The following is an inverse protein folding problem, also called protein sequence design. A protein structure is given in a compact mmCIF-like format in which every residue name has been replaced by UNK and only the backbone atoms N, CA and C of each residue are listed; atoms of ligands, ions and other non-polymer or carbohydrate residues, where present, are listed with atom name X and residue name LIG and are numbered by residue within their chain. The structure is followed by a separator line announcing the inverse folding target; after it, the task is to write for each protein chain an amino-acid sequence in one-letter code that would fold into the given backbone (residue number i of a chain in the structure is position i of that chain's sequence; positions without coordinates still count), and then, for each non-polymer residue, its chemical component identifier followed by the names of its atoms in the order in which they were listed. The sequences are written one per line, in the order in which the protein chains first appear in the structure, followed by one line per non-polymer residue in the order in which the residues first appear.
data_IF_788956246454
#
_entry.id   IF_788956246454
#
_cell.length_a   1.000
_cell.length_b   1.000
_cell.length_c   1.000
_cell.angle_alpha   90.00
_cell.angle_beta   90.00
_cell.angle_gamma   90.00
#
_symmetry.space_group_name_H-M   'P 1'
#
loop_
_entity.id
_entity.type
_entity.pdbx_description
1 polymer ?
#
# COMPACT_ATOMS: atom_id res chain seq x y z
N UNK A 1 -18.12 -6.81 -12.20
CA UNK A 1 -19.51 -8.18 -11.88
C UNK A 1 -19.34 -7.68 -10.62
N UNK A 2 -20.40 -8.02 -10.21
CA UNK A 2 -21.44 -7.94 -8.71
C UNK A 2 -22.07 -8.77 -9.04
N UNK A 3 -22.62 -9.45 -7.86
CA UNK A 3 -23.29 -10.69 -7.85
C UNK A 3 -23.54 -10.92 -6.19
N UNK A 4 -25.60 -10.53 -6.37
CA UNK A 4 -26.03 -10.73 -4.64
C UNK A 4 -26.55 -11.60 -4.87
N UNK A 5 -26.78 -12.55 -3.77
CA UNK A 5 -27.93 -13.41 -3.52
C UNK A 5 -28.38 -13.55 -2.15
N UNK A 6 -29.92 -13.38 -2.08
CA UNK A 6 -30.54 -13.21 -1.37
C UNK A 6 -30.38 -12.23 0.00
N UNK A 7 -29.15 -11.41 -0.57
CA UNK A 7 -28.68 -10.52 0.47
C UNK A 7 -27.93 -11.68 1.36
N UNK A 8 -27.59 -12.63 1.58
CA UNK A 8 -26.73 -13.51 1.99
C UNK A 8 -25.12 -13.67 1.22
N UNK A 9 -25.48 -13.77 0.04
CA UNK A 9 -24.02 -14.04 -0.32
C UNK A 9 -23.72 -12.78 -1.53
N UNK A 10 -22.66 -11.82 -1.10
CA UNK A 10 -22.48 -10.58 -2.03
C UNK A 10 -21.06 -11.30 -3.14
N UNK A 11 -20.66 -11.27 -3.79
CA UNK A 11 -19.18 -11.24 -4.39
C UNK A 11 -19.16 -10.37 -5.53
N UNK A 12 -18.27 -9.77 -5.39
CA UNK A 12 -17.34 -8.55 -6.36
C UNK A 12 -16.45 -8.81 -7.22
N UNK A 13 -16.33 -8.98 -8.91
CA UNK A 13 -15.04 -8.94 -9.39
C UNK A 13 -14.53 -8.10 -10.24
N UNK A 14 -13.61 -7.01 -10.00
CA UNK A 14 -13.45 -5.84 -11.38
C UNK A 14 -11.56 -6.10 -11.54
N UNK A 15 -11.56 -6.00 -12.89
CA UNK A 15 -10.28 -5.77 -13.65
C UNK A 15 -10.04 -4.41 -14.20
N UNK A 16 -8.89 -3.74 -14.20
CA UNK A 16 -8.67 -2.71 -14.35
C UNK A 16 -7.14 -2.96 -14.96
N UNK A 17 -6.81 -2.47 -16.43
CA UNK A 17 -5.47 -2.28 -17.31
C UNK A 17 -5.72 -0.75 -17.95
N UNK A 18 -4.32 -0.24 -17.37
CA UNK A 18 -3.74 0.80 -17.40
C UNK A 18 -2.65 1.06 -18.11
N UNK A 19 -2.39 2.04 -18.32
CA UNK A 19 -0.82 2.29 -19.36
C UNK A 19 -0.62 3.55 -18.82
N UNK A 20 0.34 3.65 -18.88
CA UNK A 20 1.25 5.34 -18.86
C UNK A 20 2.95 5.01 -19.51
N UNK A 21 2.99 6.52 -20.25
CA UNK A 21 4.17 6.52 -21.03
C UNK A 21 5.21 6.91 -19.96
N UNK A 22 4.96 7.07 -18.96
CA UNK A 22 6.47 7.04 -17.90
C UNK A 22 7.37 5.68 -17.88
N UNK A 23 6.85 4.60 -18.09
CA UNK A 23 7.55 3.42 -17.85
C UNK A 23 8.33 3.32 -19.18
N UNK A 24 8.75 2.41 -18.37
CA UNK A 24 9.85 1.77 -19.57
C UNK A 24 9.60 1.24 -20.76
N UNK A 25 10.02 1.17 -22.04
CA UNK A 25 9.28 0.39 -23.06
C UNK A 25 8.29 -1.22 -22.88
N UNK A 26 9.32 -1.82 -21.98
CA UNK A 26 8.60 -3.05 -21.74
C UNK A 26 7.60 -2.94 -20.87
N UNK A 27 7.20 -2.26 -19.90
CA UNK A 27 6.65 -2.29 -18.98
C UNK A 27 5.61 -1.21 -18.73
N UNK A 28 4.73 -0.61 -19.94
CA UNK A 28 3.86 0.22 -19.41
C UNK A 28 2.30 0.28 -19.09
N UNK A 29 2.34 -1.22 -19.38
CA UNK A 29 0.72 -1.57 -18.83
C UNK A 29 0.97 -2.57 -17.56
N UNK A 30 -0.16 -1.93 -17.21
CA UNK A 30 -0.48 -2.84 -15.58
C UNK A 30 -1.56 -3.34 -15.38
N UNK A 31 -1.99 -4.42 -15.13
CA UNK A 31 -3.15 -5.18 -14.86
C UNK A 31 -3.29 -5.23 -13.40
N UNK A 32 -4.64 -5.07 -13.18
CA UNK A 32 -4.92 -4.71 -11.35
C UNK A 32 -6.64 -5.59 -11.43
N UNK A 33 -6.08 -6.49 -11.04
CA UNK A 33 -7.39 -7.90 -10.77
C UNK A 33 -7.97 -7.03 -9.13
N UNK A 34 -9.42 -7.12 -8.94
CA UNK A 34 -9.91 -7.42 -7.77
C UNK A 34 -10.92 -7.82 -7.38
N UNK A 35 -10.87 -8.93 -5.95
CA UNK A 35 -11.92 -10.18 -5.72
C UNK A 35 -12.68 -9.80 -4.39
N UNK A 36 -13.98 -9.40 -4.22
CA UNK A 36 -13.95 -9.34 -2.63
C UNK A 36 -15.46 -10.34 -2.58
N UNK A 37 -15.59 -11.03 -1.81
CA UNK A 37 -16.61 -11.63 -1.23
C UNK A 37 -17.25 -11.64 0.38
N UNK A 38 -18.69 -11.55 0.22
CA UNK A 38 -19.38 -11.25 1.85
C UNK A 38 -20.32 -12.39 2.23
N UNK A 39 -20.60 -12.64 2.86
CA UNK A 39 -21.88 -13.58 3.90
C UNK A 39 -22.19 -12.81 5.01
N UNK A 40 -23.62 -12.52 4.49
CA UNK A 40 -24.34 -12.36 5.79
C UNK A 40 -24.85 -13.21 6.69
N UNK A 41 -24.26 -13.52 7.93
CA UNK A 41 -24.89 -14.91 8.53
C UNK A 41 -26.42 -14.53 8.78
N UNK A 42 -26.91 -13.27 9.27
CA UNK A 42 -27.49 -13.24 10.27
C UNK A 42 -29.15 -13.44 9.15
N UNK A 43 -29.22 -14.04 8.28
CA UNK A 43 -29.77 -14.10 6.76
C UNK A 43 -30.12 -15.75 7.48
N UNK A 44 -29.51 -16.36 7.96
CA UNK A 44 -29.34 -18.06 7.98
C UNK A 44 -30.44 -18.46 9.16
N UNK A 45 -31.08 -19.32 9.70
CA UNK A 45 -32.25 -19.64 10.49
C UNK A 45 -30.65 -19.65 11.56
N UNK A 46 -29.97 -20.34 11.92
CA UNK A 46 -29.43 -20.91 12.78
C UNK A 46 -28.38 -19.91 13.75
N UNK A 47 -28.44 -18.60 12.68
CA UNK A 47 -28.12 -16.75 13.68
C UNK A 47 -29.22 -16.18 13.99
N UNK A 48 -30.58 -16.47 13.51
CA UNK A 48 -31.52 -15.63 14.29
C UNK A 48 -31.95 -15.69 15.35
N UNK A 49 -31.57 -14.54 16.13
CA UNK A 49 -31.39 -14.79 17.97
C UNK A 49 -31.75 -13.42 18.05
N UNK A 50 -32.24 -13.07 19.31
CA UNK A 50 -33.04 -11.61 19.28
C UNK A 50 -32.29 -10.26 20.12
N UNK A 51 -31.01 -10.76 19.96
CA UNK A 51 -29.84 -9.93 20.55
C UNK A 51 -28.81 -9.72 18.93
N UNK A 52 -29.43 -10.52 18.33
CA UNK A 52 -28.10 -10.38 17.15
C UNK A 52 -28.85 -9.66 15.79
N UNK A 53 -28.72 -8.84 15.58
CA UNK A 53 -29.39 -7.95 14.49
C UNK A 53 -28.87 -7.79 12.87
N UNK A 54 -27.79 -8.22 12.79
CA UNK A 54 -26.93 -8.27 11.92
C UNK A 54 -25.22 -8.91 11.99
N UNK A 55 -24.59 -9.83 11.29
CA UNK A 55 -23.64 -10.31 11.20
C UNK A 55 -22.86 -10.82 10.04
N UNK A 56 -21.61 -10.04 9.17
CA UNK A 56 -21.42 -9.75 8.01
C UNK A 56 -19.82 -10.33 8.26
N UNK A 57 -19.64 -11.44 7.58
CA UNK A 57 -18.31 -11.62 7.44
C UNK A 57 -17.94 -11.32 5.91
N UNK A 58 -16.84 -10.48 5.46
CA UNK A 58 -15.92 -10.10 4.28
C UNK A 58 -14.49 -10.56 3.99
N UNK A 59 -14.70 -10.75 3.12
CA UNK A 59 -12.82 -10.98 2.31
C UNK A 59 -12.56 -10.50 1.27
N UNK A 60 -11.55 -9.73 1.10
CA UNK A 60 -11.34 -8.93 -0.15
C UNK A 60 -9.50 -9.36 -0.59
N UNK A 61 -9.57 -8.99 -2.26
CA UNK A 61 -8.19 -9.55 -2.36
C UNK A 61 -8.07 -8.32 -3.59
N UNK A 62 -7.05 -7.43 -3.53
CA UNK A 62 -6.71 -6.32 -4.69
C UNK A 62 -5.64 -5.90 -5.11
N UNK A 63 -4.79 -5.84 -6.32
CA UNK A 63 -4.18 -5.54 -6.74
C UNK A 63 -4.07 -3.93 -7.23
N UNK A 64 -3.41 -2.92 -6.75
CA UNK A 64 -3.00 -1.50 -6.88
C UNK A 64 -2.03 -1.55 -7.78
N UNK A 65 -1.76 -0.24 -8.75
CA UNK A 65 -0.81 -0.16 -9.48
C UNK A 65 -0.63 1.70 -9.14
N UNK A 66 0.69 2.12 -8.59
CA UNK A 66 1.72 3.20 -7.79
C UNK A 66 2.55 4.03 -9.24
N UNK A 67 2.62 4.95 -9.94
CA UNK A 67 3.35 5.67 -11.03
C UNK A 67 3.66 7.01 -9.88
N UNK A 68 4.27 6.95 -8.94
CA UNK A 68 4.34 8.48 -8.34
C UNK A 68 5.94 8.77 -8.84
N UNK A 69 6.07 9.18 -9.78
CA UNK A 69 7.29 9.87 -10.24
C UNK A 69 7.41 10.63 -11.22
N UNK A 70 8.39 11.44 -11.77
CA UNK A 70 8.35 12.50 -12.45
C UNK A 70 8.77 11.73 -14.13
N UNK A 71 8.04 12.56 -15.10
CA UNK A 71 8.34 11.83 -16.25
C UNK A 71 9.93 11.73 -16.76
N UNK A 72 9.66 11.26 -18.19
CA UNK A 72 11.15 10.61 -18.60
C UNK A 72 12.17 10.13 -17.45
N UNK A 73 12.03 9.48 -16.95
CA UNK A 73 12.84 8.45 -15.26
C UNK A 73 12.81 7.20 -16.13
N UNK A 74 12.66 7.00 -17.15
CA UNK A 74 12.86 5.29 -17.91
C UNK A 74 13.95 5.88 -19.05
N UNK A 75 13.99 6.97 -19.62
CA UNK A 75 14.96 7.42 -20.49
C UNK A 75 16.42 8.00 -19.74
N UNK A 76 17.70 8.31 -20.78
CA UNK A 76 18.80 8.75 -20.16
C UNK A 76 18.32 10.30 -20.11
N UNK A 77 18.61 10.78 -19.05
CA UNK A 77 18.17 12.34 -19.19
C UNK A 77 19.65 13.03 -18.19
N UNK A 78 19.90 14.71 -18.39
CA UNK A 78 20.70 15.41 -18.07
C UNK A 78 20.31 16.53 -17.28
N UNK A 79 20.90 16.41 -15.97
CA UNK A 79 20.75 17.87 -15.74
C UNK A 79 22.03 18.67 -15.43
N UNK A 80 21.53 20.01 -15.36
CA UNK A 80 22.75 20.49 -14.75
C UNK A 80 23.52 20.71 -13.14
N UNK A 81 24.58 20.96 -13.49
CA UNK A 81 25.32 20.94 -11.95
C UNK A 81 25.94 19.30 -11.26
N UNK A 82 25.75 18.16 -12.45
CA UNK A 82 26.34 17.52 -12.22
C UNK A 82 27.97 16.78 -11.92
N UNK A 83 28.58 15.60 -12.05
CA UNK A 83 29.96 15.36 -12.18
C UNK A 83 30.45 14.45 -13.39
N UNK A 84 29.79 14.91 -14.41
CA UNK A 84 30.10 14.91 -15.61
C UNK A 84 30.00 16.13 -16.70
N UNK A 85 31.54 15.79 -17.48
CA UNK A 85 31.58 16.95 -17.95
C UNK A 85 31.59 16.38 -19.57
N UNK A 86 30.37 17.47 -19.70
CA UNK A 86 29.88 17.61 -21.26
C UNK A 86 29.74 18.92 -21.95
N UNK A 87 30.91 19.17 -22.92
CA UNK A 87 30.76 20.46 -23.92
C UNK A 87 31.08 21.52 -22.86
N UNK A 88 32.06 21.17 -21.93
CA UNK A 88 32.44 22.07 -20.69
C UNK A 88 31.86 22.91 -19.71
N UNK A 89 30.31 21.72 -19.65
CA UNK A 89 29.92 22.22 -18.88
C UNK A 89 29.14 20.97 -17.39
N UNK A 90 29.68 20.70 -16.02
CA UNK A 90 29.01 19.58 -15.69
C UNK A 90 27.62 19.60 -15.41
N UNK A 91 27.30 17.86 -15.55
CA UNK A 91 25.91 17.45 -15.95
C UNK A 91 25.81 16.70 -15.18
N UNK A 92 24.47 16.20 -14.78
CA UNK A 92 24.03 14.87 -14.10
C UNK A 92 23.33 14.18 -14.99
N UNK A 93 24.03 12.70 -15.47
CA UNK A 93 23.48 11.84 -15.96
C UNK A 93 22.60 10.89 -15.47
N UNK A 94 21.58 10.83 -15.50
CA UNK A 94 20.61 9.53 -15.19
C UNK A 94 20.78 8.72 -16.08
N UNK A 95 21.08 7.27 -15.76
CA UNK A 95 20.93 6.05 -16.59
C UNK A 95 19.27 5.41 -17.05
N UNK A 96 19.25 5.42 -18.28
CA UNK A 96 17.96 4.53 -19.04
C UNK A 96 17.29 3.16 -17.95
N UNK A 97 16.43 3.19 -18.02
CA UNK A 97 15.65 1.59 -17.49
C UNK A 97 14.57 1.61 -18.18
N UNK A 98 15.08 0.60 -19.70
CA UNK A 98 13.57 0.06 -20.06
C UNK A 98 12.80 -0.37 -19.79
N UNK A 99 13.19 -1.41 -18.55
CA UNK A 99 12.39 -2.51 -17.50
C UNK A 99 11.49 -1.37 -16.20
N UNK A 100 11.83 -0.14 -15.91
CA UNK A 100 10.80 0.49 -15.08
C UNK A 100 9.85 0.48 -15.12
N UNK A 101 8.75 -0.15 -14.07
CA UNK A 101 7.89 -0.83 -13.76
C UNK A 101 6.85 -0.31 -13.00
N UNK A 102 5.68 -0.76 -12.93
CA UNK A 102 4.32 -0.46 -12.07
C UNK A 102 4.71 -0.64 -10.76
N UNK A 103 5.08 0.16 -9.27
CA UNK A 103 4.80 -0.54 -7.90
C UNK A 103 3.60 -1.09 -7.74
N UNK A 104 3.53 -2.39 -7.27
CA UNK A 104 2.45 -3.09 -7.09
C UNK A 104 2.11 -3.08 -5.33
N UNK A 105 0.88 -2.76 -5.06
CA UNK A 105 0.48 -3.08 -3.78
C UNK A 105 -0.54 -3.93 -4.11
N UNK A 106 -0.38 -5.42 -3.44
CA UNK A 106 -1.17 -6.26 -2.75
C UNK A 106 -1.84 -6.12 -1.56
N UNK A 107 -3.28 -6.46 -1.61
CA UNK A 107 -3.85 -5.97 -0.38
C UNK A 107 -4.87 -7.18 -0.13
N UNK A 108 -4.75 -7.79 1.04
CA UNK A 108 -5.81 -8.90 1.47
C UNK A 108 -6.10 -8.03 2.50
N UNK A 109 -7.40 -8.67 2.86
CA UNK A 109 -8.26 -7.92 3.91
C UNK A 109 -9.54 -9.31 3.93
N UNK A 110 -10.00 -9.34 5.65
CA UNK A 110 -10.71 -10.25 5.75
C UNK A 110 -11.69 -9.19 7.33
N UNK A 111 -12.38 -8.99 7.22
CA UNK A 111 -13.71 -8.56 8.04
C UNK A 111 -14.86 -9.25 8.85
N UNK A 112 -15.27 -8.89 10.09
CA UNK A 112 -16.39 -9.09 10.84
C UNK A 112 -17.16 -8.18 10.61
N UNK A 113 -18.44 -7.85 10.95
CA UNK A 113 -19.39 -6.92 11.04
C UNK A 113 -20.28 -7.53 11.82
N UNK A 114 -20.68 -6.70 13.05
CA UNK A 114 -21.88 -7.22 13.86
C UNK A 114 -22.64 -6.21 14.82
N UNK A 115 -23.95 -6.12 14.19
CA UNK A 115 -24.96 -5.26 14.77
C UNK A 115 -25.70 -6.23 15.60
N UNK A 116 -25.83 -5.39 17.15
CA UNK A 116 -26.60 -5.84 18.44
C UNK A 116 -26.96 -5.15 18.97
N UNK A 117 -28.60 -5.92 19.58
CA UNK A 117 -29.06 -5.26 21.15
C UNK A 117 -29.74 -4.31 19.99
N UNK A 118 -30.88 -4.51 19.10
CA UNK A 118 -31.60 -3.62 18.29
C UNK A 118 -30.76 -2.41 17.93
N UNK A 119 -29.50 -2.66 17.46
CA UNK A 119 -28.91 -1.46 16.78
C UNK A 119 -28.10 -0.89 18.06
N UNK A 120 -28.08 -0.93 18.74
CA UNK A 120 -27.84 -0.32 20.20
C UNK A 120 -25.89 -0.15 20.30
N UNK A 121 -25.32 -1.40 19.28
CA UNK A 121 -23.80 -2.14 19.46
C UNK A 121 -23.44 -2.31 18.15
N UNK A 122 -22.32 -1.38 17.38
CA UNK A 122 -21.92 -1.58 16.47
C UNK A 122 -20.52 -2.32 16.81
N UNK A 123 -19.88 -2.98 16.20
CA UNK A 123 -18.65 -3.52 16.35
C UNK A 123 -18.40 -3.89 14.83
N UNK A 124 -16.65 -3.77 14.46
CA UNK A 124 -15.97 -3.59 13.84
C UNK A 124 -14.64 -4.33 13.44
N UNK A 125 -14.40 -5.29 13.28
CA UNK A 125 -13.08 -6.09 13.06
C UNK A 125 -12.64 -6.27 11.49
N UNK A 126 -11.29 -5.88 11.72
CA UNK A 126 -10.92 -5.74 10.47
C UNK A 126 -9.59 -6.51 9.80
N UNK A 127 -8.98 -7.24 9.61
CA UNK A 127 -7.77 -8.26 9.54
C UNK A 127 -7.04 -7.42 8.07
N UNK A 128 -5.78 -7.19 7.95
CA UNK A 128 -5.64 -6.84 6.46
C UNK A 128 -3.56 -7.23 6.32
N UNK A 129 -3.92 -8.03 5.58
CA UNK A 129 -2.01 -7.82 4.60
C UNK A 129 -1.91 -6.84 3.71
N UNK A 130 -0.94 -5.62 3.16
CA UNK A 130 -0.45 -5.36 1.98
C UNK A 130 0.89 -5.65 2.06
N UNK A 131 1.08 -5.94 0.52
CA UNK A 131 2.79 -6.30 0.15
C UNK A 131 2.92 -5.17 -0.50
N UNK A 132 3.55 -4.53 -0.85
CA UNK A 132 4.34 -3.53 -1.29
C UNK A 132 5.52 -4.16 -2.72
N UNK A 133 5.47 -4.43 -3.71
CA UNK A 133 6.37 -4.92 -4.40
C UNK A 133 7.30 -4.29 -5.25
N UNK A 134 8.30 -4.12 -5.73
CA UNK A 134 8.63 -3.22 -6.98
C UNK A 134 9.02 -1.78 -6.69
N UNK A 135 9.41 -1.47 -5.23
CA UNK A 135 9.17 -0.23 -4.87
C UNK A 135 10.25 0.98 -6.07
N UNK A 136 9.79 1.99 -6.29
CA UNK A 136 10.16 2.72 -6.55
C UNK A 136 11.77 3.80 -5.90
N UNK A 137 13.02 3.24 -6.95
CA UNK A 137 13.99 3.71 -5.91
C UNK A 137 14.83 4.65 -7.03
N UNK A 138 15.37 5.87 -6.24
CA UNK A 138 16.28 6.00 -7.36
C UNK A 138 18.09 5.70 -6.22
N UNK A 139 18.31 4.89 -7.47
CA UNK A 139 19.81 4.08 -6.55
C UNK A 139 20.85 4.88 -7.09
N UNK A 140 22.08 5.09 -6.69
CA UNK A 140 23.91 5.59 -6.89
C UNK A 140 24.26 4.57 -7.77
N UNK A 141 24.48 4.80 -8.87
CA UNK A 141 25.04 3.84 -9.20
C UNK A 141 26.76 3.46 -8.93
N UNK A 142 27.44 2.53 -9.22
CA UNK A 142 28.50 2.11 -8.76
C UNK A 142 29.57 2.60 -9.71
N UNK A 143 30.39 3.55 -9.37
CA UNK A 143 31.20 4.18 -10.98
C UNK A 143 32.79 3.29 -10.40
N UNK A 144 33.58 2.65 -11.53
CA UNK A 144 32.79 2.39 -12.47
C UNK A 144 32.26 1.10 -12.37
N UNK A 145 31.64 0.22 -13.10
CA UNK A 145 31.23 0.51 -14.70
C UNK A 145 30.55 1.46 -15.35
N UNK A 146 29.29 1.69 -14.39
CA UNK A 146 28.44 3.16 -14.77
C UNK A 146 29.11 4.10 -14.85
N UNK A 147 28.24 4.52 -16.13
CA UNK A 147 28.78 6.06 -16.86
C UNK A 147 27.54 7.09 -15.83
N UNK A 148 26.30 6.41 -15.56
CA UNK A 148 25.60 7.60 -14.91
C UNK A 148 25.48 7.62 -13.37
N UNK A 149 25.54 8.73 -12.70
CA UNK A 149 25.58 8.85 -11.42
C UNK A 149 24.12 8.00 -10.91
N UNK A 150 22.79 8.23 -11.53
CA UNK A 150 21.78 7.56 -10.85
C UNK A 150 21.16 6.83 -11.46
N UNK A 151 20.55 5.87 -11.47
CA UNK A 151 19.44 5.08 -12.27
C UNK A 151 18.09 5.04 -11.14
N UNK A 152 16.75 5.24 -11.70
CA UNK A 152 15.77 4.87 -11.49
C UNK A 152 14.99 3.31 -11.38
N UNK A 153 15.02 2.83 -10.74
CA UNK A 153 15.08 0.81 -11.01
C UNK A 153 13.44 0.47 -9.45
N UNK A 154 13.01 -0.18 -9.73
CA UNK A 154 11.98 -1.07 -8.91
C UNK A 154 12.88 -2.12 -8.10
N UNK A 155 13.26 -1.38 -6.96
CA UNK A 155 14.12 -2.41 -6.28
C UNK A 155 12.95 -2.26 -4.60
N UNK A 156 12.94 -3.54 -4.16
CA UNK A 156 12.35 -3.39 -2.59
C UNK A 156 11.04 -3.48 -2.76
N UNK A 157 11.02 -4.26 -1.19
CA UNK A 157 9.74 -4.67 -1.32
C UNK A 157 8.96 -4.13 0.60
N UNK A 158 7.99 -4.02 0.72
CA UNK A 158 7.43 -3.94 2.05
C UNK A 158 6.35 -4.74 2.53
N UNK A 159 5.99 -5.68 3.74
CA UNK A 159 4.93 -5.93 4.19
C UNK A 159 4.28 -5.26 5.27
N UNK A 160 3.02 -4.52 5.01
CA UNK A 160 2.63 -3.84 6.57
C UNK A 160 1.06 -5.28 6.75
N UNK A 161 0.97 -5.34 7.88
CA UNK A 161 -0.01 -6.06 8.53
C UNK A 161 -0.66 -5.49 9.90
N UNK A 162 -2.21 -5.96 9.82
CA UNK A 162 -2.89 -4.91 11.04
C UNK A 162 -3.81 -5.55 11.35
N UNK A 163 -4.93 -4.90 12.64
CA UNK A 163 -5.59 -5.46 13.34
C UNK A 163 -6.38 -3.50 13.12
N UNK A 164 -7.58 -3.78 12.85
CA UNK A 164 -8.52 -2.59 12.68
C UNK A 164 -9.48 -3.27 13.70
N UNK A 165 -9.83 -2.24 14.89
CA UNK A 165 -11.22 -2.55 15.44
C UNK A 165 -12.04 -1.18 15.87
N UNK A 166 -13.42 -1.47 15.56
CA UNK A 166 -14.47 -0.35 15.96
C UNK A 166 -15.30 -0.76 16.42
N UNK A 167 -15.76 0.17 17.94
CA UNK A 167 -17.20 -0.42 18.52
C UNK A 167 -17.87 1.17 18.78
N UNK A 168 -19.06 1.05 18.35
CA UNK A 168 -20.03 2.06 18.60
C UNK A 168 -21.19 1.80 19.73
N UNK A 169 -21.46 2.39 20.55
CA UNK A 169 -21.87 1.53 22.24
C UNK A 169 -23.54 2.81 22.00
N UNK A 170 -24.62 2.84 22.15
CA UNK A 170 -25.39 3.22 22.15
C UNK A 170 -26.33 2.89 23.82
N UNK A 171 -25.84 2.90 24.89
CA UNK A 171 -26.20 2.07 25.79
C UNK A 171 -27.41 2.79 26.64
N UNK A 172 -27.96 4.05 26.35
CA UNK A 172 -28.93 4.79 26.89
C UNK A 172 -29.66 5.55 25.97
N UNK A 173 -30.96 5.19 25.48
CA UNK A 173 -31.53 5.94 24.80
C UNK A 173 -32.58 6.18 24.99
N UNK A 174 -33.76 7.42 25.11
CA UNK A 174 -34.56 7.50 25.82
C UNK A 174 -35.32 8.43 25.24
N UNK A 175 -36.77 9.24 25.12
CA UNK A 175 -37.15 10.36 24.56
C UNK A 175 -36.32 11.81 24.88
N UNK A 176 -36.14 11.80 26.10
CA UNK A 176 -35.00 12.92 26.23
C UNK A 176 -34.01 13.26 26.48
N UNK A 177 -33.04 12.07 26.38
CA UNK A 177 -32.06 11.97 26.77
C UNK A 177 -31.44 10.26 25.60
N UNK A 178 -30.09 11.10 25.40
CA UNK A 178 -29.43 9.97 24.39
C UNK A 178 -27.76 9.75 24.89
N UNK A 179 -27.10 8.88 25.48
CA UNK A 179 -25.74 8.65 25.58
C UNK A 179 -24.80 7.42 24.64
N UNK A 180 -23.96 7.90 23.67
CA UNK A 180 -23.03 7.04 22.77
C UNK A 180 -21.94 7.23 23.09
N UNK A 181 -21.18 6.26 23.40
CA UNK A 181 -19.76 6.03 22.83
C UNK A 181 -19.40 5.11 21.86
N UNK A 182 -18.11 6.00 21.61
CA UNK A 182 -17.23 5.12 20.54
C UNK A 182 -15.57 5.41 20.93
N UNK A 183 -15.72 3.83 20.03
CA UNK A 183 -13.87 3.40 20.48
C UNK A 183 -13.01 2.92 18.88
N UNK A 184 -12.10 3.18 18.57
CA UNK A 184 -11.53 2.95 17.44
C UNK A 184 -10.63 2.78 17.86
N UNK A 185 -9.72 1.57 17.56
CA UNK A 185 -8.02 1.20 17.72
C UNK A 185 -7.66 0.58 16.41
N UNK A 186 -6.01 0.69 16.16
CA UNK A 186 -5.38 -0.14 15.43
C UNK A 186 -4.03 -0.75 15.97
N UNK A 187 -3.64 -1.72 15.39
CA UNK A 187 -2.22 -2.68 15.49
C UNK A 187 -1.52 -2.19 14.57
N UNK A 188 -0.42 -1.86 14.02
CA UNK A 188 -0.07 -1.94 12.53
C UNK A 188 1.45 -2.25 12.55
N UNK A 189 2.04 -3.41 12.25
CA UNK A 189 3.58 -3.94 11.82
C UNK A 189 4.07 -3.59 10.08
N UNK A 190 4.86 -2.52 10.28
CA UNK A 190 5.67 -2.76 8.62
C UNK A 190 6.94 -2.84 8.76
N UNK A 191 7.11 -4.19 7.96
CA UNK A 191 8.62 -4.46 7.84
C UNK A 191 9.10 -4.43 6.29
N UNK A 192 11.00 -4.00 6.11
CA UNK A 192 11.16 -3.82 5.44
C UNK A 192 11.47 -5.20 4.54
N UNK A 193 11.40 -6.06 3.56
CA UNK A 193 11.17 -7.42 3.27
C UNK A 193 12.68 -7.58 2.73
N UNK A 194 12.63 -6.25 2.05
CA UNK A 194 14.17 -6.30 0.75
C UNK A 194 14.03 -4.60 0.04
N UNK A 195 15.38 -4.46 0.00
CA UNK A 195 15.80 -3.19 -0.71
C UNK A 195 16.63 -3.50 -2.11
N UNK A 196 16.66 -4.52 -2.14
CA UNK A 196 17.89 -5.56 -2.71
C UNK A 196 17.30 -6.34 -4.15
N UNK A 197 17.50 -6.27 -5.41
CA UNK A 197 17.52 -7.34 -6.51
C UNK A 197 18.64 -8.26 -7.09
N UNK A 198 18.37 -8.81 -8.13
CA UNK A 198 19.20 -9.55 -8.84
C UNK A 198 20.59 -8.18 -9.13
N UNK A 199 20.28 -6.96 -9.76
CA UNK A 199 21.37 -6.30 -10.31
C UNK A 199 21.53 -5.35 -9.71
N UNK A 200 20.44 -4.66 -8.31
CA UNK A 200 20.96 -3.88 -7.44
C UNK A 200 21.11 -4.31 -6.00
N UNK A 201 21.57 -4.40 -5.03
CA UNK A 201 22.04 -4.41 -3.72
C UNK A 201 22.19 -2.68 -2.62
N UNK A 202 21.26 -3.22 -1.47
CA UNK A 202 20.96 -1.97 -0.72
C UNK A 202 20.64 -2.83 0.39
N UNK A 203 21.27 -3.15 1.47
CA UNK A 203 20.98 -3.62 2.68
C UNK A 203 20.30 -2.84 3.46
N UNK A 204 20.54 -1.21 3.02
CA UNK A 204 19.78 -0.11 3.76
C UNK A 204 20.03 0.72 2.82
N UNK A 205 18.91 2.00 3.42
CA UNK A 205 18.87 3.31 2.88
C UNK A 205 18.76 4.00 3.85
N UNK A 206 18.71 5.34 3.73
CA UNK A 206 18.32 6.68 5.02
C UNK A 206 17.23 7.54 4.31
N UNK A 207 16.10 7.62 5.41
CA UNK A 207 15.03 8.76 4.90
C UNK A 207 15.44 10.01 5.86
N UNK A 208 15.48 11.13 5.14
CA UNK A 208 15.45 12.22 5.52
C UNK A 208 16.50 12.72 6.40
N UNK A 209 16.93 13.95 6.04
CA UNK A 209 17.71 15.09 6.77
C UNK A 209 16.68 15.37 8.39
N UNK A 210 17.31 15.27 9.28
CA UNK A 210 16.92 16.09 10.50
C UNK A 210 16.67 17.57 10.41
N UNK A 211 15.79 18.54 10.70
CA UNK A 211 15.15 19.79 10.43
C UNK A 211 16.07 21.09 10.94
N UNK A 212 16.45 21.51 10.19
CA UNK A 212 17.25 22.13 11.05
C UNK A 212 16.77 23.61 12.46
N UNK A 213 16.83 23.85 13.08
CA UNK A 213 18.48 23.51 14.00
C UNK A 213 19.04 21.90 14.77
N UNK A 214 19.83 21.05 14.03
CA UNK A 214 19.80 19.93 14.27
C UNK A 214 20.83 19.54 13.27
N UNK A 215 21.95 18.52 13.66
CA UNK A 215 22.76 17.54 13.53
C UNK A 215 22.63 17.44 11.90
N UNK A 216 23.04 17.93 10.86
CA UNK A 216 22.98 17.82 9.45
C UNK A 216 23.34 16.20 9.01
N UNK A 217 22.23 15.47 8.64
CA UNK A 217 22.65 13.76 8.50
C UNK A 217 21.33 13.05 8.54
N UNK A 218 21.54 11.84 8.26
CA UNK A 218 19.67 10.93 7.77
C UNK A 218 19.66 10.90 9.49
N UNK A 219 17.94 10.68 9.42
CA UNK A 219 18.02 10.30 10.78
C UNK A 219 17.49 9.31 11.17
N UNK A 220 17.04 8.36 10.33
CA UNK A 220 16.18 7.39 9.77
C UNK A 220 16.79 6.02 8.98
N UNK A 221 17.76 5.39 9.63
CA UNK A 221 18.11 4.39 8.11
C UNK A 221 16.39 2.84 8.32
N UNK A 222 16.64 3.19 7.40
CA UNK A 222 15.89 1.47 6.71
C UNK A 222 16.50 0.42 6.60
N UNK A 223 16.64 -0.58 7.24
CA UNK A 223 17.39 -1.92 6.73
C UNK A 223 16.35 -3.32 6.53
N UNK A 224 16.86 -3.53 5.50
CA UNK A 224 15.93 -5.27 5.26
C UNK A 224 16.12 -6.01 6.53
N UNK A 225 14.87 -6.70 6.10
CA UNK A 225 14.51 -7.49 7.87
C UNK A 225 13.93 -6.55 9.00
N UNK A 226 14.10 -5.50 8.88
CA UNK A 226 13.83 -4.58 9.92
C UNK A 226 12.69 -3.89 10.00
N UNK A 227 11.75 -3.44 11.17
CA UNK A 227 10.56 -3.05 11.23
C UNK A 227 10.52 -1.07 10.51
N UNK A 228 9.84 -0.81 10.21
CA UNK A 228 9.76 0.71 9.58
C UNK A 228 9.29 1.63 10.71
#
# INVERSE_FOLDING_TARGET
FNYSYRDLLMLSASFRREGSSKFGANHKWGNFPALSGGIRLSELPAFQTEWLDDLKFRVGYGVSGRHNFSPYQSLETYAGAGKVMVDGKWIQVFGPNPDLRWEKSLHTNIGAEAILLNSRLMLSLNLFKRTTKDLLFVYNAIKPPMIHDNITTNVGTIDSKGLEWEMNWLPVRTKNFQYSASLTGSLLSSTLKSLSNNQFKLGYTYLYDLPTPGLPGPAIRLEEGKPI
#
